data_IF_378862712407
#
_entry.id   IF_378862712407
#
_cell.length_a   1.000
_cell.length_b   1.000
_cell.length_c   1.000
_cell.angle_alpha   90.00
_cell.angle_beta   90.00
_cell.angle_gamma   90.00
#
_symmetry.space_group_name_H-M   'P 1'
#
loop_
_entity.id
_entity.type
_entity.pdbx_description
1 polymer ?
#
# COMPACT_ATOMS: atom_id res chain seq x y z
N UNK A 1 -17.14 -35.80 2.28
CA UNK A 1 -17.58 -35.66 0.85
C UNK A 1 -16.97 -34.84 0.58
N UNK A 2 -16.43 -35.04 -0.86
CA UNK A 2 -15.30 -34.06 -1.59
C UNK A 2 -16.21 -33.28 -2.43
N UNK A 3 -15.67 -32.21 -2.76
CA UNK A 3 -16.58 -31.37 -3.91
C UNK A 3 -15.61 -31.28 -4.97
N UNK A 4 -15.37 -31.59 -5.86
CA UNK A 4 -14.99 -31.12 -7.53
C UNK A 4 -15.40 -30.02 -7.72
N UNK A 5 -14.51 -29.11 -7.96
CA UNK A 5 -14.52 -27.99 -7.91
C UNK A 5 -14.30 -27.65 -9.60
N UNK A 6 -14.93 -27.35 -10.31
CA UNK A 6 -14.82 -27.37 -11.94
C UNK A 6 -14.79 -25.47 -12.27
N UNK A 7 -14.24 -24.81 -12.27
CA UNK A 7 -14.91 -23.33 -12.37
C UNK A 7 -14.24 -23.02 -14.39
N UNK A 8 -14.74 -21.89 -14.93
CA UNK A 8 -14.61 -21.83 -16.35
C UNK A 8 -13.49 -20.09 -16.20
N UNK A 9 -12.98 -20.33 -17.18
CA UNK A 9 -11.44 -19.35 -17.70
C UNK A 9 -11.95 -18.02 -18.22
N UNK A 10 -11.47 -16.75 -17.63
CA UNK A 10 -11.27 -15.81 -18.00
C UNK A 10 -11.63 -14.31 -17.37
N UNK A 11 -10.88 -13.44 -17.15
CA UNK A 11 -10.96 -11.76 -16.94
C UNK A 11 -9.75 -11.75 -16.71
N UNK A 12 -8.96 -10.39 -16.69
CA UNK A 12 -7.60 -10.15 -17.07
C UNK A 12 -6.73 -9.90 -15.76
N UNK A 13 -6.23 -10.39 -15.70
CA UNK A 13 -4.62 -9.39 -14.43
C UNK A 13 -4.88 -8.14 -14.33
N UNK A 14 -5.20 -7.44 -12.97
CA UNK A 14 -5.07 -6.15 -12.65
C UNK A 14 -3.41 -6.16 -12.61
N UNK A 15 -3.13 -5.57 -13.06
CA UNK A 15 -1.44 -4.45 -13.09
C UNK A 15 -1.64 -3.73 -11.57
N UNK A 16 -0.21 -4.52 -10.78
CA UNK A 16 -0.36 -3.21 -9.35
C UNK A 16 -0.25 -2.33 -9.16
N UNK A 17 -1.41 -1.51 -9.11
CA UNK A 17 -1.44 0.00 -9.07
C UNK A 17 -0.73 0.57 -7.61
N UNK A 18 0.74 -0.35 -7.69
CA UNK A 18 1.44 0.49 -6.50
C UNK A 18 2.70 0.95 -7.56
N UNK A 19 3.54 1.85 -7.23
CA UNK A 19 5.04 1.63 -7.96
C UNK A 19 5.99 0.97 -7.25
N UNK A 20 6.86 0.33 -8.02
CA UNK A 20 7.68 -0.74 -7.27
C UNK A 20 8.25 -0.36 -6.35
N UNK A 21 8.56 0.79 -5.86
CA UNK A 21 8.98 1.59 -4.62
C UNK A 21 8.08 1.00 -3.47
N UNK A 22 7.08 1.75 -3.54
CA UNK A 22 5.70 1.22 -2.55
C UNK A 22 5.63 -0.52 -2.58
N UNK A 23 5.60 -1.02 -3.73
CA UNK A 23 5.16 -2.46 -3.36
C UNK A 23 6.60 -2.78 -2.47
N UNK A 24 7.40 -3.03 -2.68
CA UNK A 24 9.07 -3.31 -1.97
C UNK A 24 8.47 -3.05 -0.46
N UNK A 25 8.37 -2.09 0.02
CA UNK A 25 7.84 -1.56 1.11
C UNK A 25 6.42 -2.22 1.80
N UNK A 26 5.59 -2.39 1.08
CA UNK A 26 4.03 -3.68 1.31
C UNK A 26 4.35 -4.52 1.88
N UNK A 27 6.09 -5.32 1.00
CA UNK A 27 5.87 -6.61 0.99
C UNK A 27 7.09 -6.55 2.24
N UNK A 28 8.15 -5.80 2.49
CA UNK A 28 8.64 -5.60 3.68
C UNK A 28 8.24 -5.43 5.03
N UNK A 29 6.83 -4.43 5.27
CA UNK A 29 6.03 -4.43 6.36
C UNK A 29 5.18 -5.54 6.79
N UNK A 30 4.56 -6.02 5.41
CA UNK A 30 3.75 -7.48 6.13
C UNK A 30 4.98 -8.70 6.84
N UNK A 31 5.83 -8.75 5.78
CA UNK A 31 6.97 -9.82 6.25
C UNK A 31 6.93 -9.85 7.59
N UNK A 32 7.74 -8.43 8.07
CA UNK A 32 7.91 -8.03 9.46
C UNK A 32 7.09 -8.24 10.31
N UNK A 33 5.58 -8.15 10.16
CA UNK A 33 4.75 -8.29 11.15
C UNK A 33 4.54 -9.99 11.48
N UNK A 34 4.79 -10.24 10.54
CA UNK A 34 4.54 -11.53 10.47
C UNK A 34 5.91 -12.27 11.41
N UNK A 35 7.12 -12.14 10.87
CA UNK A 35 8.12 -12.47 11.80
C UNK A 35 8.11 -12.24 13.05
N UNK A 36 7.42 -10.25 12.95
CA UNK A 36 7.58 -10.45 14.69
C UNK A 36 6.36 -11.10 15.63
N UNK A 37 5.26 -11.31 15.11
CA UNK A 37 4.20 -11.79 15.43
C UNK A 37 4.65 -13.43 16.20
N UNK A 38 5.23 -13.47 15.41
CA UNK A 38 5.64 -15.17 15.55
C UNK A 38 6.94 -15.53 16.02
N UNK A 39 7.63 -14.23 16.58
CA UNK A 39 8.55 -14.42 16.65
C UNK A 39 9.17 -15.54 18.07
N UNK A 40 7.87 -15.47 18.77
CA UNK A 40 7.75 -16.25 20.28
C UNK A 40 7.39 -17.84 19.97
N UNK A 41 6.91 -18.09 18.87
CA UNK A 41 6.30 -19.44 18.58
C UNK A 41 7.90 -20.18 18.35
N UNK A 42 7.94 -20.85 19.47
CA UNK A 42 8.93 -22.01 18.92
C UNK A 42 8.23 -23.60 18.75
N UNK A 43 8.06 -23.36 17.58
CA UNK A 43 7.07 -24.31 16.83
C UNK A 43 7.55 -24.93 15.06
N UNK A 44 8.70 -25.98 14.83
CA UNK A 44 9.50 -25.88 13.71
C UNK A 44 8.59 -26.12 12.57
N UNK A 45 7.50 -26.85 13.23
CA UNK A 45 6.15 -27.71 11.97
C UNK A 45 5.21 -26.80 11.77
N UNK A 46 5.53 -25.41 12.21
CA UNK A 46 4.96 -23.90 11.62
C UNK A 46 5.24 -23.52 10.65
N UNK A 47 4.96 -23.26 9.08
CA UNK A 47 5.69 -22.54 8.31
C UNK A 47 4.78 -21.54 8.00
N UNK A 48 5.43 -19.96 7.92
CA UNK A 48 4.92 -18.72 7.40
C UNK A 48 5.62 -18.27 5.76
N UNK A 49 4.27 -17.92 5.07
CA UNK A 49 4.64 -16.97 4.22
C UNK A 49 3.61 -16.33 3.47
N UNK A 50 4.47 -15.29 3.15
CA UNK A 50 3.80 -14.13 2.28
C UNK A 50 3.21 -14.05 0.65
N UNK A 51 2.85 -14.20 0.23
CA UNK A 51 1.89 -14.62 -1.55
C UNK A 51 1.23 -12.89 -1.70
N UNK A 52 1.72 -12.92 -3.03
CA UNK A 52 1.23 -12.18 -3.80
C UNK A 52 -0.24 -12.44 -4.17
N UNK A 53 -1.11 -11.17 -4.34
CA UNK A 53 -2.70 -11.72 -4.92
C UNK A 53 -2.51 -12.61 -6.19
N UNK A 54 -1.37 -12.42 -7.32
CA UNK A 54 -1.97 -13.33 -8.01
C UNK A 54 -0.74 -14.95 -7.98
N UNK A 55 -0.60 -15.08 -6.99
CA UNK A 55 -0.07 -16.66 -6.21
C UNK A 55 1.57 -16.67 -6.36
N UNK A 56 2.09 -15.26 -6.49
CA UNK A 56 3.79 -15.78 -6.20
C UNK A 56 3.99 -16.00 -4.60
N UNK A 57 4.76 -16.28 -4.46
CA UNK A 57 5.50 -16.61 -2.85
C UNK A 57 6.26 -15.79 -2.97
N UNK A 58 6.53 -14.45 -2.28
CA UNK A 58 7.11 -13.35 -1.81
C UNK A 58 8.22 -13.61 -0.61
N UNK A 59 7.58 -14.48 0.65
CA UNK A 59 8.33 -14.36 1.37
C UNK A 59 8.05 -16.24 2.07
N UNK A 60 9.31 -16.58 2.88
CA UNK A 60 8.71 -17.52 3.37
C UNK A 60 9.57 -18.09 4.76
N UNK A 61 9.47 -18.52 5.63
CA UNK A 61 10.32 -18.33 6.85
C UNK A 61 10.48 -19.87 7.07
N UNK A 62 11.68 -19.86 7.13
CA UNK A 62 12.78 -20.92 7.18
C UNK A 62 12.92 -21.17 5.41
N UNK A 63 14.44 -21.38 5.14
CA UNK A 63 14.78 -21.50 3.56
C UNK A 63 14.47 -23.77 3.51
N UNK A 64 13.34 -24.14 4.09
CA UNK A 64 13.12 -25.60 3.76
C UNK A 64 12.69 -25.30 2.07
N UNK A 65 13.86 -25.53 1.07
CA UNK A 65 13.50 -25.98 -0.79
C UNK A 65 11.89 -26.59 -1.02
N UNK A 66 11.53 -25.29 -1.43
CA UNK A 66 9.92 -25.73 -1.99
C UNK A 66 9.42 -24.82 -2.38
N UNK A 67 7.83 -24.70 -3.05
CA UNK A 67 7.37 -23.49 -3.54
C UNK A 67 5.81 -23.99 -2.42
N UNK A 68 5.58 -22.78 -2.07
CA UNK A 68 4.60 -22.97 -0.65
C UNK A 68 3.10 -23.62 -1.74
N UNK A 69 2.81 -24.52 -1.29
CA UNK A 69 2.28 -25.47 -2.69
C UNK A 69 0.48 -24.69 -2.87
N UNK A 70 0.18 -23.99 -1.76
CA UNK A 70 -1.15 -23.16 -1.94
C UNK A 70 -1.37 -21.93 -2.55
N UNK A 71 0.19 -21.39 -2.36
CA UNK A 71 0.14 -20.42 -3.85
C UNK A 71 -0.37 -20.77 -4.80
N UNK A 72 -0.39 -21.72 -5.68
CA UNK A 72 -0.98 -22.25 -6.51
C UNK A 72 -2.60 -22.67 -6.66
N UNK A 73 -3.08 -22.25 -5.83
CA UNK A 73 -4.56 -22.36 -5.58
C UNK A 73 -4.98 -20.81 -5.89
N UNK A 74 -3.66 -19.49 -5.77
CA UNK A 74 -4.05 -18.27 -5.88
C UNK A 74 -3.98 -17.36 -6.93
N UNK A 75 -2.96 -18.41 -8.01
CA UNK A 75 -2.46 -17.76 -9.30
C UNK A 75 -3.66 -18.25 -10.56
N UNK A 76 -4.75 -19.10 -9.47
CA UNK A 76 -6.06 -19.31 -11.11
C UNK A 76 -6.49 -17.89 -10.89
N UNK A 77 -7.18 -17.55 -12.16
CA UNK A 77 -8.03 -17.01 -11.97
C UNK A 77 -9.56 -16.84 -11.52
N UNK A 78 -9.25 -16.87 -10.32
CA UNK A 78 -10.41 -17.29 -9.03
C UNK A 78 -11.44 -15.83 -9.00
N UNK A 79 -12.28 -15.98 -8.92
CA UNK A 79 -13.95 -15.26 -9.02
C UNK A 79 -13.32 -14.75 -7.22
N UNK A 80 -14.14 -13.22 -7.37
CA UNK A 80 -13.77 -12.62 -6.15
C UNK A 80 -14.70 -13.24 -5.32
N UNK A 81 -15.90 -14.49 -5.03
CA UNK A 81 -16.36 -15.04 -4.13
C UNK A 81 -15.27 -16.47 -4.18
N UNK A 82 -14.83 -17.07 -5.11
CA UNK A 82 -13.93 -18.29 -4.79
C UNK A 82 -12.91 -17.94 -4.13
N UNK A 83 -12.14 -16.99 -4.19
CA UNK A 83 -10.93 -16.00 -2.99
C UNK A 83 -11.64 -15.86 -1.97
N UNK A 84 -12.41 -15.39 -1.86
CA UNK A 84 -13.11 -15.15 -0.64
C UNK A 84 -13.16 -16.49 0.40
N UNK A 85 -13.74 -17.60 0.08
CA UNK A 85 -13.61 -18.54 -0.01
C UNK A 85 -12.77 -19.60 1.09
N UNK A 86 -11.47 -19.02 0.42
CA UNK A 86 -9.88 -19.52 0.34
C UNK A 86 -10.26 -18.85 1.79
N UNK A 87 -10.63 -18.09 2.59
CA UNK A 87 -10.09 -17.47 3.41
C UNK A 87 -10.86 -18.07 4.68
N UNK A 88 -12.02 -18.41 4.71
CA UNK A 88 -13.28 -18.83 5.34
C UNK A 88 -12.58 -19.96 6.55
N UNK A 89 -12.03 -20.98 5.71
CA UNK A 89 -11.38 -22.02 6.64
C UNK A 89 -10.28 -22.41 6.45
N UNK A 90 -9.58 -23.57 7.40
CA UNK A 90 -8.34 -23.99 7.11
C UNK A 90 -8.62 -24.63 5.53
N UNK A 91 -7.53 -25.24 4.98
CA UNK A 91 -7.45 -25.35 3.39
C UNK A 91 -6.38 -27.26 3.96
N UNK A 92 -6.66 -28.42 3.62
CA UNK A 92 -5.84 -29.43 3.72
C UNK A 92 -5.33 -29.57 2.67
N UNK A 93 -4.13 -29.66 1.99
CA UNK A 93 -3.62 -30.25 0.91
C UNK A 93 -2.32 -31.48 1.13
N UNK A 94 -2.98 -32.39 0.76
CA UNK A 94 -1.85 -33.66 0.88
C UNK A 94 -0.74 -33.66 2.60
N UNK A 95 -2.16 -33.40 3.36
CA UNK A 95 -1.33 -33.77 4.69
C UNK A 95 -1.22 -32.44 5.64
N UNK A 96 -1.36 -31.51 5.00
CA UNK A 96 -1.05 -29.68 5.00
C UNK A 96 -1.94 -28.98 5.48
N UNK A 97 -2.25 -28.59 6.82
CA UNK A 97 -2.83 -27.45 6.50
C UNK A 97 -2.12 -26.42 6.76
N UNK A 98 -3.30 -25.66 5.64
CA UNK A 98 -2.84 -24.19 5.17
C UNK A 98 -3.78 -23.36 6.10
N UNK A 99 -3.65 -21.70 6.38
CA UNK A 99 -4.18 -21.02 6.99
C UNK A 99 -4.05 -20.00 6.19
N UNK A 100 -5.27 -18.90 5.34
CA UNK A 100 -4.77 -18.02 4.56
C UNK A 100 -5.73 -16.61 4.91
N UNK A 101 -5.20 -15.75 4.83
CA UNK A 101 -5.72 -14.67 5.14
C UNK A 101 -5.29 -13.53 4.23
N UNK A 102 -5.96 -12.43 3.79
CA UNK A 102 -6.10 -11.48 2.46
C UNK A 102 -5.47 -10.22 3.67
N UNK A 103 -4.06 -9.40 2.96
CA UNK A 103 -4.02 -8.42 3.69
C UNK A 103 -4.66 -6.93 2.61
N UNK A 104 -5.29 -6.13 3.38
CA UNK A 104 -5.97 -5.22 2.71
C UNK A 104 -5.14 -3.92 2.12
N UNK A 105 -5.33 -3.42 1.44
CA UNK A 105 -5.05 -2.26 1.23
C UNK A 105 -5.10 -0.75 1.91
N UNK A 106 -5.29 0.69 1.89
CA UNK A 106 -5.97 1.49 2.21
C UNK A 106 -7.00 1.65 1.55
N UNK A 107 -7.51 0.94 0.68
CA UNK A 107 -8.60 1.12 -0.18
C UNK A 107 -9.75 -0.23 0.31
N UNK A 108 -9.09 -0.54 0.72
CA UNK A 108 -9.43 -2.13 1.35
C UNK A 108 -9.57 -3.62 0.03
N UNK A 109 -8.73 -3.15 -0.65
CA UNK A 109 -9.04 -4.26 -1.80
C UNK A 109 -7.61 -4.94 -1.56
N UNK A 110 -7.37 -6.84 -1.53
CA UNK A 110 -6.49 -7.48 -0.77
C UNK A 110 -5.16 -7.38 -1.96
N UNK A 111 -4.49 -7.28 -1.18
CA UNK A 111 -2.74 -6.93 -1.59
C UNK A 111 -2.15 -8.02 -1.96
N UNK A 112 -2.41 -8.61 -0.74
CA UNK A 112 -1.13 -9.57 -0.20
C UNK A 112 -1.66 -10.97 0.46
N UNK A 113 -0.83 -11.75 0.70
CA UNK A 113 -2.02 -13.23 1.58
C UNK A 113 -0.86 -13.32 2.62
N UNK A 114 -1.53 -13.04 3.52
CA UNK A 114 -0.46 -14.25 4.58
C UNK A 114 -0.91 -15.87 4.53
N UNK A 115 -0.09 -16.44 4.71
CA UNK A 115 -0.10 -17.83 4.47
C UNK A 115 0.55 -18.27 5.89
N UNK A 116 -0.09 -19.18 6.82
CA UNK A 116 0.62 -20.42 7.81
C UNK A 116 0.16 -21.25 7.07
N UNK A 117 1.00 -22.49 7.77
CA UNK A 117 0.86 -24.35 7.45
C UNK A 117 1.27 -25.04 8.50
N UNK A 118 0.64 -26.27 8.73
CA UNK A 118 0.93 -27.05 9.73
C UNK A 118 1.15 -28.83 9.16
N UNK A 119 1.90 -29.46 9.41
CA UNK A 119 1.66 -30.47 9.19
C UNK A 119 0.97 -31.34 10.37
N UNK A 120 0.38 -30.41 11.35
CA UNK A 120 -0.40 -31.14 12.47
C UNK A 120 -1.81 -31.13 12.31
N UNK A 121 -2.68 -31.55 13.15
CA UNK A 121 -4.49 -31.39 13.10
C UNK A 121 -4.66 -29.89 12.86
N UNK A 122 -5.64 -29.36 12.34
CA UNK A 122 -6.05 -28.59 11.69
C UNK A 122 -6.50 -27.41 13.40
N UNK A 123 -6.05 -26.37 13.23
CA UNK A 123 -5.89 -25.77 14.51
C UNK A 123 -6.46 -24.57 14.71
N UNK A 124 -7.80 -24.05 15.37
CA UNK A 124 -8.26 -22.70 15.31
C UNK A 124 -7.58 -21.62 15.81
N UNK A 125 -6.41 -22.43 16.34
CA UNK A 125 -5.28 -20.93 17.06
C UNK A 125 -4.44 -20.60 16.12
N UNK A 126 -3.91 -21.09 15.32
CA UNK A 126 -3.84 -20.86 13.95
C UNK A 126 -4.26 -20.21 13.02
N UNK A 127 -5.53 -20.72 12.78
CA UNK A 127 -6.45 -19.74 11.95
C UNK A 127 -6.73 -18.55 12.28
N UNK A 128 -6.84 -18.28 13.34
CA UNK A 128 -7.30 -16.92 13.98
C UNK A 128 -5.67 -16.03 14.12
N UNK A 129 -4.68 -16.83 14.70
CA UNK A 129 -3.55 -15.99 14.80
C UNK A 129 -2.73 -15.47 13.19
N UNK A 130 -3.63 -16.23 11.66
CA UNK A 130 -2.99 -15.91 10.65
C UNK A 130 -4.10 -14.56 10.07
N UNK A 131 -5.17 -14.75 10.90
CA UNK A 131 -6.32 -13.45 10.31
C UNK A 131 -5.56 -12.31 11.03
N UNK A 132 -5.42 -12.64 12.25
CA UNK A 132 -5.10 -11.54 12.83
C UNK A 132 -3.52 -10.99 12.62
N UNK A 133 -2.78 -11.76 11.89
CA UNK A 133 -1.40 -10.96 11.75
C UNK A 133 -1.69 -10.50 10.32
N UNK A 134 -2.58 -10.91 8.84
CA UNK A 134 -2.79 -9.99 8.09
C UNK A 134 -4.04 -8.91 8.65
N UNK A 135 -4.53 -9.03 9.35
CA UNK A 135 -5.33 -7.62 10.00
C UNK A 135 -4.12 -6.55 10.91
N UNK A 136 -3.65 -6.96 11.55
CA UNK A 136 -2.57 -6.10 11.69
C UNK A 136 -1.47 -5.25 10.92
N UNK A 137 -0.69 -5.92 9.80
CA UNK A 137 -0.46 -5.69 8.69
C UNK A 137 -1.35 -4.78 7.84
N UNK A 138 -2.13 -5.23 7.65
CA UNK A 138 -3.29 -4.29 7.33
C UNK A 138 -3.79 -3.02 7.59
N UNK A 139 -3.41 -2.69 9.08
CA UNK A 139 -3.53 -1.76 9.74
C UNK A 139 -2.34 -0.98 9.88
N UNK A 140 -1.30 -1.50 9.72
CA UNK A 140 -0.01 -0.94 9.22
C UNK A 140 0.22 0.04 8.26
N UNK A 141 -0.11 -0.98 7.17
CA UNK A 141 -0.36 -0.54 5.87
C UNK A 141 -1.50 0.83 5.50
N UNK A 142 -2.44 0.61 6.31
CA UNK A 142 -3.59 2.03 6.20
C UNK A 142 -2.71 3.13 6.76
N UNK A 143 -2.28 2.65 7.96
CA UNK A 143 -1.49 3.79 9.18
C UNK A 143 -0.65 4.68 7.85
N UNK A 144 0.76 3.76 7.41
CA UNK A 144 1.76 4.51 6.64
C UNK A 144 1.35 5.59 5.37
N UNK A 145 -0.42 4.83 4.71
CA UNK A 145 -0.63 5.66 3.72
C UNK A 145 -1.31 7.48 4.25
N UNK A 146 -1.92 7.06 5.47
CA UNK A 146 -2.77 8.06 6.00
C UNK A 146 -1.57 9.26 6.26
N UNK A 147 -0.67 8.67 7.20
CA UNK A 147 0.79 9.62 7.34
C UNK A 147 1.57 10.24 6.10
N UNK A 148 1.71 9.14 4.93
CA UNK A 148 2.07 9.81 3.91
C UNK A 148 1.55 11.38 3.20
N UNK A 149 -0.08 11.02 3.21
CA UNK A 149 -1.16 11.98 3.27
C UNK A 149 -1.44 13.50 3.86
N UNK A 150 -1.11 12.91 5.15
CA UNK A 150 -0.35 14.36 6.02
C UNK A 150 0.78 14.55 5.78
N UNK A 151 1.72 14.13 5.51
CA UNK A 151 3.45 14.31 5.39
C UNK A 151 3.10 15.40 3.85
N UNK A 152 2.40 14.96 2.81
CA UNK A 152 2.01 15.83 1.64
C UNK A 152 1.42 16.98 1.82
N UNK A 153 0.52 16.88 2.85
CA UNK A 153 0.06 18.50 3.19
C UNK A 153 0.59 19.24 3.92
N UNK A 154 1.85 18.39 4.53
CA UNK A 154 2.77 19.17 5.52
C UNK A 154 3.84 19.75 4.45
N UNK A 155 4.55 19.01 3.31
CA UNK A 155 5.18 19.31 2.41
C UNK A 155 4.74 20.38 1.99
N UNK A 156 3.67 20.94 1.86
CA UNK A 156 3.39 22.33 1.44
C UNK A 156 3.65 23.42 2.11
N UNK A 157 3.15 23.31 3.35
CA UNK A 157 3.31 23.62 4.13
C UNK A 157 4.96 24.17 5.23
N UNK A 158 5.69 22.85 5.09
CA UNK A 158 7.18 22.93 5.46
C UNK A 158 7.80 23.67 4.26
N UNK A 159 7.67 23.64 3.32
CA UNK A 159 7.88 24.13 1.73
C UNK A 159 8.56 25.68 2.28
N UNK A 160 8.36 26.51 3.01
CA UNK A 160 8.08 27.68 3.63
C UNK A 160 8.59 27.99 5.63
N UNK A 161 9.20 26.79 5.61
CA UNK A 161 9.10 26.75 7.05
C UNK A 161 10.60 27.45 7.48
N UNK A 162 11.81 27.03 6.54
CA UNK A 162 13.25 27.88 6.90
C UNK A 162 13.35 29.00 6.38
N UNK A 163 12.09 29.82 5.27
CA UNK A 163 12.35 31.19 4.82
C UNK A 163 11.90 32.44 6.07
N UNK A 164 12.51 33.17 5.36
CA UNK A 164 12.21 34.82 5.91
C UNK A 164 10.35 35.19 5.71
N UNK A 165 9.77 35.87 5.89
CA UNK A 165 8.31 36.02 5.30
C UNK A 165 8.11 36.70 3.92
N UNK A 166 9.69 37.04 3.67
CA UNK A 166 9.48 38.22 2.40
C UNK A 166 9.89 36.78 1.13
N UNK A 167 10.61 36.29 1.93
CA UNK A 167 11.23 35.29 0.79
C UNK A 167 9.96 34.40 0.51
N UNK A 168 9.40 33.99 1.63
CA UNK A 168 7.88 32.96 1.39
C UNK A 168 6.85 33.33 0.52
N UNK A 169 6.67 35.37 0.71
CA UNK A 169 5.71 35.85 -0.37
C UNK A 169 6.63 35.66 -1.37
N UNK A 170 7.90 35.78 -1.73
CA UNK A 170 8.08 35.91 -3.24
C UNK A 170 8.55 34.66 -3.59
N UNK A 171 8.57 33.52 -3.25
CA UNK A 171 8.17 32.47 -3.57
C UNK A 171 6.77 31.77 -4.45
N UNK A 172 6.07 32.42 -3.05
CA UNK A 172 4.43 31.76 -3.54
C UNK A 172 3.99 33.47 -4.79
N UNK A 173 4.29 34.38 -5.21
CA UNK A 173 4.54 34.96 -6.32
C UNK A 173 4.72 34.35 -7.54
N UNK A 174 6.04 33.72 -7.62
CA UNK A 174 6.43 33.26 -8.83
C UNK A 174 5.95 32.16 -9.06
N UNK A 175 5.41 30.75 -7.88
CA UNK A 175 4.48 30.11 -8.13
C UNK A 175 3.49 29.94 -8.50
N UNK A 176 2.64 31.13 -8.33
CA UNK A 176 1.58 31.67 -8.85
C UNK A 176 1.64 32.23 -10.29
N UNK A 177 2.32 33.17 -10.52
CA UNK A 177 3.34 33.60 -11.86
C UNK A 177 3.72 32.54 -12.62
N UNK A 178 4.05 31.19 -12.80
CA UNK A 178 4.25 29.95 -13.19
C UNK A 178 2.58 29.55 -13.67
N UNK A 179 1.97 29.06 -12.64
CA UNK A 179 0.74 28.46 -12.67
C UNK A 179 -0.41 29.26 -13.52
N UNK A 180 -0.56 30.50 -13.38
CA UNK A 180 -1.32 31.60 -13.87
C UNK A 180 -0.53 32.11 -15.39
N UNK A 181 0.38 31.51 -16.47
CA UNK A 181 1.31 32.24 -17.44
C UNK A 181 1.51 33.67 -17.72
N UNK A 182 1.98 34.01 -16.14
CA UNK A 182 1.77 35.50 -15.88
C UNK A 182 0.55 36.44 -16.34
N UNK A 183 -0.15 35.53 -16.16
CA UNK A 183 -1.61 36.18 -16.56
C UNK A 183 -2.05 36.99 -14.74
N UNK A 184 -1.63 38.25 -14.67
CA UNK A 184 -2.13 38.98 -13.70
C UNK A 184 -3.57 39.34 -13.24
N UNK A 185 -4.55 38.83 -14.07
CA UNK A 185 -5.60 38.86 -13.37
C UNK A 185 -5.97 37.89 -13.09
N UNK A 186 -5.62 36.67 -13.29
CA UNK A 186 -5.73 35.60 -12.74
C UNK A 186 -4.82 35.36 -11.04
N UNK A 187 -3.16 36.16 -11.27
CA UNK A 187 -2.79 35.67 -9.96
C UNK A 187 -3.19 36.55 -8.70
N UNK A 188 -4.12 37.95 -9.26
CA UNK A 188 -4.39 38.37 -7.82
C UNK A 188 -5.86 38.37 -7.23
N UNK A 189 -6.78 36.88 -7.97
CA UNK A 189 -7.59 36.05 -7.23
C UNK A 189 -7.31 34.68 -6.84
N UNK A 190 -5.72 34.32 -7.28
CA UNK A 190 -5.14 33.07 -6.76
C UNK A 190 -4.57 33.44 -5.17
N UNK A 191 -3.77 34.50 -5.23
CA UNK A 191 -3.26 35.01 -3.88
C UNK A 191 -3.79 35.52 -3.25
N UNK A 192 -5.22 36.13 -3.34
CA UNK A 192 -6.33 37.28 -2.76
C UNK A 192 -5.51 38.02 -2.12
N UNK A 193 -5.06 38.88 -3.21
CA UNK A 193 -4.85 40.63 -3.11
C UNK A 193 -5.26 41.08 -4.06
N UNK A 194 -5.15 42.53 -3.76
CA UNK A 194 -5.49 43.93 -4.77
C UNK A 194 -4.32 43.63 -6.14
N UNK A 195 -4.84 43.89 -7.20
CA UNK A 195 -3.86 44.24 -8.46
C UNK A 195 -3.32 45.46 -8.47
N UNK A 196 -3.16 46.38 -7.45
CA UNK A 196 -1.84 46.98 -6.98
C UNK A 196 -0.78 46.75 -6.34
N UNK A 197 -1.39 46.24 -4.96
CA UNK A 197 -0.56 45.53 -4.13
C UNK A 197 0.34 44.72 -4.44
N UNK A 198 -0.36 43.86 -5.74
CA UNK A 198 0.70 42.40 -6.48
C UNK A 198 1.68 43.06 -7.31
N UNK A 199 1.72 44.22 -8.01
CA UNK A 199 1.99 44.82 -8.87
C UNK A 199 3.10 45.89 -7.95
N UNK A 200 3.21 45.95 -7.04
CA UNK A 200 4.39 46.78 -6.30
C UNK A 200 5.09 45.55 -5.84
N UNK A 201 4.58 44.32 -5.18
CA UNK A 201 5.41 42.95 -4.98
C UNK A 201 5.84 42.51 -6.13
N UNK A 202 5.36 42.55 -7.53
CA UNK A 202 6.47 42.26 -8.28
C UNK A 202 7.27 43.24 -8.67
N UNK A 203 7.09 44.54 -8.29
CA UNK A 203 8.33 45.50 -8.58
C UNK A 203 9.43 45.17 -7.33
N UNK A 204 9.45 45.27 -6.23
CA UNK A 204 9.81 44.80 -4.85
C UNK A 204 10.66 43.62 -5.27
N UNK A 205 10.31 42.69 -5.72
CA UNK A 205 11.11 41.44 -5.77
C UNK A 205 11.73 41.21 -7.55
N UNK A 206 11.43 42.00 -8.22
CA UNK A 206 12.34 41.98 -9.73
C UNK A 206 11.66 40.67 -10.04
N UNK A 207 10.76 41.06 -10.03
CA UNK A 207 9.68 39.30 -10.36
C UNK A 207 9.71 39.98 -11.89
N UNK A 208 9.88 39.88 -13.18
CA UNK A 208 9.56 40.08 -14.88
C UNK A 208 8.24 38.95 -15.18
N UNK A 209 7.13 39.34 -15.08
CA UNK A 209 5.99 38.98 -15.70
C UNK A 209 6.24 37.98 -16.86
N UNK A 210 6.91 38.99 -17.97
CA UNK A 210 6.85 38.47 -19.34
C UNK A 210 7.80 37.25 -19.28
N UNK A 211 8.49 36.99 -18.35
CA UNK A 211 9.42 35.40 -17.91
C UNK A 211 8.49 34.25 -18.32
N UNK A 212 7.33 34.58 -17.63
CA UNK A 212 5.79 33.85 -17.28
C UNK A 212 4.97 33.33 -18.14
N UNK A 213 4.86 33.90 -20.20
CA UNK A 213 4.27 33.84 -20.67
C UNK A 213 4.35 33.21 -21.37
#
# INVERSE_FOLDING_TARGET
MSVHLIFPTTTPVKESIYNSDDYKYIVELAYTTIEGGLASLHDNNIRSSLISSDGKTLWLSHEFGGNFEIAALLSDNLTYGARAKLYTAPIELHGIFYYLAPVYSHAGEPVLVVALSSTQNSCNILFALTQALAREASGKLKFHYYEQEIFKENKVEQRFASLDIHSVEKALIIEVAQACEGKIQKMHKVLDMGRTTLWRKLKQYEINIKDYK
#
